data_IF_302364585555
#
_entry.id   IF_302364585555
#
_cell.length_a   1.000
_cell.length_b   1.000
_cell.length_c   1.000
_cell.angle_alpha   90.00
_cell.angle_beta   90.00
_cell.angle_gamma   90.00
#
_symmetry.space_group_name_H-M   'P 1'
#
loop_
_entity.id
_entity.type
_entity.pdbx_description
1 polymer ?
#
# COMPACT_ATOMS: atom_id res chain seq x y z
N UNK A 1 -18.04 -22.51 12.08
CA UNK A 1 -16.85 -21.75 12.21
C UNK A 1 -15.44 -21.83 13.38
N UNK A 2 -14.72 -22.43 13.25
CA UNK A 2 -13.63 -22.71 14.29
C UNK A 2 -13.96 -20.85 14.71
N UNK A 3 -13.76 -20.89 16.21
CA UNK A 3 -13.51 -19.37 16.56
C UNK A 3 -12.18 -19.25 16.33
N UNK A 4 -11.77 -18.30 15.25
CA UNK A 4 -10.27 -17.39 15.37
C UNK A 4 -9.80 -16.45 15.64
N UNK A 5 -8.64 -16.97 16.42
CA UNK A 5 -7.98 -15.32 17.32
C UNK A 5 -7.61 -14.70 16.81
N UNK A 6 -8.45 -14.03 15.65
CA UNK A 6 -8.19 -12.70 15.22
C UNK A 6 -7.74 -11.46 16.28
N UNK A 7 -6.11 -11.32 15.92
CA UNK A 7 -5.05 -10.36 17.35
C UNK A 7 -4.89 -9.11 16.36
N UNK A 8 -4.79 -9.11 14.94
CA UNK A 8 -4.58 -7.82 13.94
C UNK A 8 -5.37 -7.70 12.76
N UNK A 9 -6.10 -6.89 12.39
CA UNK A 9 -6.52 -6.33 11.41
C UNK A 9 -5.84 -5.34 10.31
N UNK A 10 -5.50 -5.91 8.62
CA UNK A 10 -5.11 -4.93 8.06
C UNK A 10 -5.81 -4.35 6.92
N UNK A 11 -6.12 -2.58 7.04
CA UNK A 11 -6.74 -2.34 6.09
C UNK A 11 -5.85 -1.57 4.72
N UNK A 12 -5.91 -1.61 3.70
CA UNK A 12 -5.94 -0.63 2.72
C UNK A 12 -6.62 0.32 2.38
N UNK A 13 -6.36 1.39 1.97
CA UNK A 13 -6.91 2.74 2.35
C UNK A 13 -8.14 3.01 1.08
N UNK A 14 -7.32 3.49 -0.05
CA UNK A 14 -7.72 3.85 -1.13
C UNK A 14 -9.05 2.83 -1.90
N UNK A 15 -9.99 3.14 -1.76
CA UNK A 15 -11.70 1.56 -1.82
C UNK A 15 -11.77 0.57 -1.19
N UNK A 16 -11.09 1.09 0.21
CA UNK A 16 -11.11 -0.09 0.74
C UNK A 16 -11.81 0.62 2.43
N UNK A 17 -10.63 1.50 3.32
CA UNK A 17 -11.34 2.19 4.27
C UNK A 17 -12.07 3.83 3.44
N UNK A 18 -11.67 3.96 2.27
CA UNK A 18 -12.10 5.35 2.26
C UNK A 18 -12.95 5.37 0.66
N UNK A 19 -14.33 5.69 0.41
CA UNK A 19 -14.64 5.47 -0.72
C UNK A 19 -14.07 7.12 -1.28
N UNK A 20 -14.42 7.08 -3.39
CA UNK A 20 -14.00 8.41 -3.84
C UNK A 20 -14.44 9.71 -3.64
N UNK A 21 -14.86 9.02 -2.50
CA UNK A 21 -15.54 10.81 -2.03
C UNK A 21 -14.74 10.99 -0.71
N UNK A 22 -13.38 10.08 -0.25
CA UNK A 22 -12.91 9.97 1.02
C UNK A 22 -13.35 10.79 2.00
N UNK A 23 -14.81 10.28 2.68
CA UNK A 23 -15.65 10.10 3.38
C UNK A 23 -15.63 8.55 3.89
N UNK A 24 -14.59 8.55 5.36
CA UNK A 24 -14.90 7.43 6.47
C UNK A 24 -16.40 6.70 7.09
N UNK A 25 -16.67 5.95 6.30
CA UNK A 25 -18.21 5.13 6.32
C UNK A 25 -18.29 5.36 7.99
N UNK A 26 -19.78 5.94 8.90
CA UNK A 26 -19.74 5.83 10.36
C UNK A 26 -19.83 4.58 10.57
N UNK A 27 -20.29 3.00 9.63
CA UNK A 27 -20.14 1.31 10.12
C UNK A 27 -18.61 1.38 10.25
N UNK A 28 -17.89 1.39 9.43
CA UNK A 28 -16.20 1.35 9.46
C UNK A 28 -15.90 1.75 10.65
N UNK A 29 -16.23 3.23 11.41
CA UNK A 29 -15.33 3.70 12.30
C UNK A 29 -15.84 2.93 13.75
N UNK A 30 -17.53 2.30 13.72
CA UNK A 30 -17.68 1.67 15.02
C UNK A 30 -17.53 0.51 14.59
N UNK A 31 -17.24 -0.37 13.55
CA UNK A 31 -16.29 -1.17 13.52
C UNK A 31 -15.04 -1.44 13.96
N UNK A 32 -13.73 -0.91 13.73
CA UNK A 32 -12.86 -0.47 14.15
C UNK A 32 -12.82 -0.35 15.31
N UNK A 33 -13.92 0.64 16.08
CA UNK A 33 -14.13 0.97 17.56
C UNK A 33 -14.25 -0.29 18.28
N UNK A 34 -15.19 -1.69 17.98
CA UNK A 34 -15.12 -2.64 18.36
C UNK A 34 -14.45 -3.51 18.78
N UNK A 35 -13.38 -3.80 17.45
CA UNK A 35 -12.06 -4.62 17.15
C UNK A 35 -11.14 -3.73 18.34
N UNK A 36 -10.62 -2.82 18.17
CA UNK A 36 -9.96 -2.20 19.13
C UNK A 36 -10.41 -2.09 20.64
N UNK A 37 -11.58 -2.65 21.43
CA UNK A 37 -12.13 -2.73 22.26
C UNK A 37 -12.03 -3.98 22.79
N UNK A 38 -11.69 -5.12 21.77
CA UNK A 38 -11.44 -6.86 21.91
C UNK A 38 -9.93 -6.52 21.73
N UNK A 39 -9.04 -5.76 21.77
CA UNK A 39 -7.41 -5.94 21.89
C UNK A 39 -6.73 -6.45 20.55
N UNK A 40 -7.62 -6.21 19.31
CA UNK A 40 -7.10 -6.22 18.31
C UNK A 40 -6.56 -5.15 17.51
N UNK A 41 -5.47 -5.56 17.20
CA UNK A 41 -4.45 -4.15 16.69
C UNK A 41 -4.75 -3.84 15.24
N UNK A 42 -4.87 -2.93 15.20
CA UNK A 42 -5.54 -2.12 13.64
C UNK A 42 -4.48 -1.04 13.01
N UNK A 43 -3.52 -1.82 11.39
CA UNK A 43 -2.62 -1.26 11.18
C UNK A 43 -3.31 -1.25 9.57
N UNK A 44 -2.80 0.05 8.92
CA UNK A 44 -2.98 0.72 7.35
C UNK A 44 -1.99 -0.51 6.51
N UNK A 45 -2.52 -0.79 5.51
CA UNK A 45 -1.65 -1.27 4.66
C UNK A 45 -1.77 -0.70 3.30
N UNK A 46 -0.73 0.35 2.84
CA UNK A 46 -0.88 1.47 1.75
C UNK A 46 0.20 1.37 0.86
N UNK A 47 -0.09 1.36 -0.36
CA UNK A 47 1.13 2.37 -1.01
C UNK A 47 1.41 3.50 -0.78
N UNK A 48 0.49 4.71 0.09
CA UNK A 48 1.17 5.58 0.38
C UNK A 48 2.64 5.82 1.26
N UNK A 49 3.35 6.67 0.63
CA UNK A 49 4.32 6.84 1.98
C UNK A 49 4.24 7.61 2.77
N UNK A 50 4.93 7.26 4.35
CA UNK A 50 5.30 8.28 5.32
C UNK A 50 4.54 9.96 5.42
N UNK A 51 4.83 10.35 4.76
CA UNK A 51 4.39 11.69 4.75
C UNK A 51 3.62 12.16 3.76
N UNK A 52 2.62 11.02 2.88
CA UNK A 52 1.16 11.50 2.69
C UNK A 52 0.09 11.36 3.89
N UNK A 53 0.62 10.69 5.11
CA UNK A 53 -0.31 10.84 6.35
C UNK A 53 -0.74 12.05 6.31
N UNK A 54 -0.20 13.27 6.92
CA UNK A 54 -1.08 13.96 6.97
C UNK A 54 -1.81 14.67 6.45
N UNK A 55 -1.66 14.57 4.99
CA UNK A 55 -3.54 14.72 4.19
C UNK A 55 -4.33 14.38 4.81
N UNK A 56 -4.12 12.76 4.45
CA UNK A 56 -4.99 11.56 5.13
C UNK A 56 -5.59 11.87 6.97
N UNK A 57 -5.46 12.62 7.50
CA UNK A 57 -5.65 12.86 8.91
C UNK A 57 -7.17 13.77 8.89
N UNK A 58 -7.46 14.00 7.67
CA UNK A 58 -8.93 14.67 7.42
C UNK A 58 -9.96 13.98 7.08
N UNK A 59 -9.33 13.26 6.24
CA UNK A 59 -10.45 12.05 5.42
C UNK A 59 -10.25 10.72 6.17
N UNK A 60 -9.19 10.49 7.02
CA UNK A 60 -9.33 9.15 8.02
C UNK A 60 -8.59 9.47 9.72
N UNK A 61 -9.73 10.20 10.31
CA UNK A 61 -9.76 10.39 11.10
C UNK A 61 -9.72 9.69 12.52
N UNK A 62 -9.18 8.85 12.50
CA UNK A 62 -9.20 7.47 13.14
C UNK A 62 -7.12 7.38 13.44
N UNK A 63 -7.32 6.71 14.72
CA UNK A 63 -5.64 6.00 15.30
C UNK A 63 -5.64 5.01 14.91
N UNK A 64 -4.17 4.75 14.30
CA UNK A 64 -3.91 3.20 13.55
C UNK A 64 -3.12 2.93 14.70
N UNK A 65 -2.38 1.52 15.08
CA UNK A 65 -1.66 1.12 15.84
C UNK A 65 -0.17 0.99 15.09
N UNK A 66 0.15 0.58 14.09
CA UNK A 66 1.07 1.05 12.43
C UNK A 66 0.61 0.82 11.74
N UNK A 67 1.23 0.95 11.02
CA UNK A 67 1.44 1.24 9.34
C UNK A 67 2.35 0.19 8.42
N UNK A 68 1.95 -0.26 7.11
CA UNK A 68 2.73 -1.11 6.48
C UNK A 68 2.39 0.07 5.16
N UNK A 69 3.50 0.36 4.67
CA UNK A 69 3.35 1.54 4.26
C UNK A 69 4.36 1.62 2.51
N UNK A 70 4.01 2.31 1.44
CA UNK A 70 5.30 2.01 0.46
C UNK A 70 4.92 0.89 -0.40
N UNK A 71 3.57 -0.02 -0.27
CA UNK A 71 3.20 -1.40 -0.62
C UNK A 71 4.20 -2.85 0.23
N UNK A 72 4.46 -2.25 1.62
CA UNK A 72 5.41 -3.12 2.19
C UNK A 72 6.75 -2.79 2.81
N UNK A 73 7.43 -2.08 2.32
CA UNK A 73 8.64 -1.63 2.08
C UNK A 73 8.76 -0.80 3.50
N UNK A 74 8.04 -0.21 3.91
CA UNK A 74 8.46 0.20 5.01
C UNK A 74 7.15 0.56 6.17
N UNK A 75 7.50 -0.27 7.15
CA UNK A 75 7.14 -0.51 8.59
C UNK A 75 7.41 0.07 9.12
N UNK A 76 6.17 0.74 10.08
CA UNK A 76 6.38 0.99 11.60
C UNK A 76 5.01 1.32 12.44
N UNK A 77 5.12 1.53 13.54
CA UNK A 77 4.40 1.82 14.83
C UNK A 77 4.45 3.13 15.76
N UNK A 78 3.73 2.80 16.78
CA UNK A 78 4.27 4.20 17.65
C UNK A 78 5.53 4.07 18.17
N UNK A 79 6.55 3.06 18.19
CA UNK A 79 7.82 2.99 19.04
C UNK A 79 8.66 3.66 17.60
N UNK A 80 7.97 3.22 16.57
CA UNK A 80 9.33 3.87 15.28
C UNK A 80 9.24 2.66 14.20
N UNK A 81 10.08 3.24 13.18
CA UNK A 81 10.26 1.84 11.87
C UNK A 81 10.83 0.67 12.71
N UNK A 82 10.36 0.05 11.99
CA UNK A 82 10.63 -1.45 12.66
C UNK A 82 11.11 -2.61 11.05
N UNK A 83 10.79 -2.03 10.29
CA UNK A 83 11.13 -3.12 8.84
C UNK A 83 11.49 -1.90 7.88
N UNK A 84 12.57 -2.10 6.92
CA UNK A 84 12.77 -0.71 6.27
C UNK A 84 13.43 -1.69 4.85
N UNK A 85 12.76 -1.48 3.57
CA UNK A 85 13.31 -2.51 2.51
C UNK A 85 13.58 -1.61 1.07
N UNK A 86 14.56 -1.07 1.27
CA UNK A 86 14.50 -0.10 0.01
C UNK A 86 15.15 -0.66 -1.76
N UNK A 87 15.22 0.08 -2.29
CA UNK A 87 15.13 -0.82 -3.81
C UNK A 87 16.63 -1.09 -3.68
N UNK A 88 16.95 -2.08 -4.59
CA UNK A 88 18.57 -2.11 -4.63
C UNK A 88 19.23 -1.86 -5.37
N UNK A 89 20.34 -0.77 -4.83
CA UNK A 89 21.43 0.41 -5.75
C UNK A 89 22.02 -0.25 -7.44
N UNK A 90 22.05 -1.55 -7.71
CA UNK A 90 22.25 -1.99 -8.84
C UNK A 90 20.93 -1.69 -9.58
N UNK A 91 19.80 -1.75 -9.40
CA UNK A 91 18.98 -2.01 -10.43
C UNK A 91 18.68 -0.05 -10.52
N UNK A 92 19.28 0.52 -9.25
CA UNK A 92 18.78 2.12 -9.66
C UNK A 92 20.26 2.70 -10.59
N UNK A 93 21.60 2.08 -10.37
CA UNK A 93 22.66 2.11 -11.27
C UNK A 93 22.42 1.55 -12.78
N UNK A 94 21.70 0.98 -13.31
CA UNK A 94 21.40 0.52 -14.23
C UNK A 94 20.40 1.50 -15.11
N UNK A 95 19.63 1.74 -14.05
CA UNK A 95 18.15 2.29 -14.97
C UNK A 95 18.76 3.94 -14.95
N UNK A 96 19.24 4.76 -14.24
CA UNK A 96 19.48 6.28 -14.11
C UNK A 96 20.12 6.49 -15.73
N UNK A 97 21.59 5.68 -16.03
CA UNK A 97 21.81 6.12 -17.88
C UNK A 97 20.85 6.40 -19.08
N UNK A 98 20.01 4.88 -18.61
CA UNK A 98 18.83 4.97 -19.50
C UNK A 98 17.60 6.31 -19.53
N UNK A 99 17.34 5.99 -18.26
CA UNK A 99 16.51 7.29 -18.08
C UNK A 99 16.48 8.41 -18.35
N UNK A 100 17.91 9.06 -18.82
CA UNK A 100 17.99 10.29 -19.14
C UNK A 100 18.14 10.72 -20.41
N UNK A 101 18.39 9.23 -20.99
CA UNK A 101 17.98 9.26 -22.59
C UNK A 101 16.35 9.61 -22.84
N UNK A 102 15.27 9.39 -21.82
CA UNK A 102 14.29 9.39 -22.11
C UNK A 102 13.26 10.38 -21.58
N UNK A 103 12.21 10.47 -22.09
CA UNK A 103 11.02 11.47 -21.80
C UNK A 103 10.39 10.91 -20.20
N UNK A 104 10.50 9.65 -19.56
CA UNK A 104 10.02 9.24 -18.62
C UNK A 104 10.37 9.80 -17.20
N UNK A 105 8.71 10.10 -16.67
CA UNK A 105 9.19 10.70 -15.57
C UNK A 105 9.06 9.88 -14.05
N UNK A 106 9.49 9.99 -13.14
CA UNK A 106 10.08 8.97 -12.45
C UNK A 106 9.62 9.60 -10.59
N UNK A 107 8.87 9.31 -10.14
CA UNK A 107 9.22 9.59 -8.63
C UNK A 107 9.97 8.69 -7.96
N UNK A 108 11.11 9.35 -7.23
CA UNK A 108 11.53 8.51 -6.31
C UNK A 108 11.14 8.49 -4.95
N UNK A 109 10.78 7.82 -4.59
CA UNK A 109 10.11 7.63 -3.08
C UNK A 109 10.98 7.35 -2.08
N UNK A 110 11.21 8.61 -1.21
CA UNK A 110 12.28 8.25 0.15
C UNK A 110 11.21 8.01 1.42
N UNK A 111 11.62 7.63 2.71
CA UNK A 111 10.97 7.74 3.61
C UNK A 111 9.93 8.77 4.36
N UNK A 112 10.56 10.05 4.52
CA UNK A 112 9.98 11.78 4.63
C UNK A 112 9.48 12.49 3.63
N UNK A 113 10.17 12.13 2.44
CA UNK A 113 9.97 13.18 1.01
C UNK A 113 9.94 12.11 -0.12
N UNK A 114 9.74 12.64 -1.46
CA UNK A 114 9.44 12.34 -2.44
C UNK A 114 10.04 13.12 -3.60
N UNK A 115 10.62 12.82 -4.33
CA UNK A 115 11.06 13.88 -5.45
C UNK A 115 11.15 12.87 -7.04
N UNK A 116 10.83 14.01 -7.64
CA UNK A 116 11.14 13.84 -9.69
C UNK A 116 12.30 13.62 -10.44
N UNK A 117 12.75 13.17 -11.19
CA UNK A 117 13.81 13.20 -11.87
C UNK A 117 13.15 14.36 -13.07
N UNK A 118 11.97 14.54 -13.70
CA UNK A 118 11.06 15.46 -14.26
C UNK A 118 9.56 15.51 -14.28
N UNK A 119 9.07 15.96 -14.98
CA UNK A 119 7.82 16.04 -15.59
C UNK A 119 7.17 15.49 -16.87
N UNK A 120 6.27 14.91 -16.91
CA UNK A 120 5.72 14.55 -18.34
C UNK A 120 3.99 14.86 -18.15
N UNK A 121 3.18 14.56 -19.28
CA UNK A 121 1.91 14.48 -19.40
C UNK A 121 1.36 13.76 -18.71
N UNK A 122 1.61 12.27 -18.32
CA UNK A 122 0.89 11.49 -17.76
C UNK A 122 0.99 11.79 -16.27
N UNK A 123 1.83 12.73 -15.63
CA UNK A 123 2.20 12.97 -13.98
C UNK A 123 1.43 14.20 -13.96
N UNK A 124 0.90 14.91 -15.01
CA UNK A 124 0.22 16.44 -14.77
C UNK A 124 -1.24 16.08 -13.58
N UNK A 125 -1.97 14.68 -13.37
CA UNK A 125 -2.55 14.86 -12.75
C UNK A 125 -2.32 14.34 -10.96
N UNK A 126 -1.48 13.78 -11.14
CA UNK A 126 -1.07 13.07 -9.92
C UNK A 126 -0.24 14.33 -9.32
N UNK A 127 0.48 15.00 -9.83
CA UNK A 127 0.87 16.56 -9.23
C UNK A 127 0.02 17.54 -9.37
N UNK A 128 -1.56 17.74 -9.03
CA UNK A 128 -2.14 18.16 -8.80
C UNK A 128 -3.06 17.67 -7.25
N UNK A 129 -2.47 16.70 -7.39
CA UNK A 129 -3.16 15.92 -6.28
C UNK A 129 -1.59 15.50 -4.55
N UNK A 130 -1.08 15.76 -5.20
CA UNK A 130 0.53 15.67 -4.57
C UNK A 130 1.32 17.15 -5.25
N UNK A 131 0.84 18.26 -4.70
CA UNK A 131 1.64 19.12 -5.61
C UNK A 131 3.56 19.78 -4.75
N UNK A 132 3.88 18.79 -3.91
CA UNK A 132 4.99 18.95 -2.77
C UNK A 132 6.10 18.05 -3.50
N UNK A 133 5.51 17.48 -4.68
CA UNK A 133 7.31 16.80 -5.26
C UNK A 133 7.97 17.82 -6.07
N UNK A 134 9.33 17.77 -5.58
CA UNK A 134 10.35 18.90 -6.02
C UNK A 134 10.92 18.42 -7.23
N UNK A 135 11.45 18.70 -8.14
CA UNK A 135 12.30 18.15 -9.20
C UNK A 135 13.82 18.37 -8.63
N UNK A 136 14.30 17.20 -8.56
CA UNK A 136 15.88 16.84 -8.20
C UNK A 136 16.48 15.64 -8.68
N UNK A 137 17.89 15.92 -9.09
CA UNK A 137 18.71 15.40 -9.68
C UNK A 137 18.27 13.45 -9.39
N UNK A 138 18.03 12.38 -10.39
CA UNK A 138 17.85 11.47 -9.82
C UNK A 138 19.29 10.56 -9.23
N UNK A 139 20.43 11.14 -9.38
CA UNK A 139 21.61 10.65 -8.50
C UNK A 139 21.34 10.54 -7.22
N UNK A 140 20.39 11.11 -7.01
CA UNK A 140 19.98 11.94 -4.87
C UNK A 140 19.87 10.47 -4.64
N UNK A 141 19.07 9.20 -4.96
CA UNK A 141 19.04 7.76 -4.87
C UNK A 141 20.16 6.94 -4.22
N UNK A 142 21.24 7.74 -4.85
CA UNK A 142 22.61 6.85 -4.13
C UNK A 142 22.76 7.09 -2.91
N UNK A 143 22.46 8.76 -2.08
CA UNK A 143 22.48 9.00 -0.93
C UNK A 143 21.56 8.50 0.12
N UNK A 144 20.42 8.75 -0.70
CA UNK A 144 19.39 8.28 0.31
C UNK A 144 18.68 7.14 0.03
N UNK A 145 18.26 6.29 0.89
CA UNK A 145 17.36 4.88 0.38
C UNK A 145 16.39 5.47 -0.09
N UNK A 146 16.05 4.45 -1.07
CA UNK A 146 14.26 4.57 -2.21
C UNK A 146 13.78 3.60 -2.03
N UNK A 147 12.55 3.75 -1.55
CA UNK A 147 11.75 2.32 -1.14
C UNK A 147 11.15 2.27 -2.42
N UNK A 148 10.81 2.78 -3.14
CA UNK A 148 9.57 2.38 -4.67
C UNK A 148 10.22 3.98 -5.41
N UNK A 149 9.90 3.26 -6.69
CA UNK A 149 9.64 4.40 -7.91
C UNK A 149 8.24 4.62 -8.26
N UNK A 150 7.10 5.56 -8.52
CA UNK A 150 6.18 5.53 -9.46
C UNK A 150 6.87 5.94 -10.69
N UNK A 151 6.45 5.19 -11.51
CA UNK A 151 7.01 5.53 -12.71
C UNK A 151 5.82 6.04 -13.79
N UNK A 152 6.18 7.24 -14.35
CA UNK A 152 4.40 7.54 -15.44
C UNK A 152 5.09 7.36 -16.76
N UNK A 153 4.71 5.75 -17.04
CA UNK A 153 4.60 5.88 -18.09
C UNK A 153 3.21 4.50 -18.70
N UNK A 154 2.99 4.25 -20.17
CA UNK A 154 2.26 3.38 -20.52
C UNK A 154 2.29 1.79 -20.13
N UNK A 155 1.61 0.88 -20.14
CA UNK A 155 1.50 0.50 -20.03
C UNK A 155 2.73 -0.57 -21.23
N UNK A 156 2.53 -0.39 -22.38
CA UNK A 156 3.29 -0.96 -23.64
C UNK A 156 4.50 -0.22 -23.11
N UNK A 157 5.26 0.59 -22.47
CA UNK A 157 6.66 0.87 -22.31
C UNK A 157 7.03 0.03 -21.05
N UNK A 158 6.35 -0.23 -20.38
CA UNK A 158 6.42 -0.82 -18.79
C UNK A 158 7.41 -2.14 -19.03
N UNK A 159 8.02 -2.88 -20.00
CA UNK A 159 8.32 -4.18 -20.59
C UNK A 159 10.16 -3.65 -20.49
N UNK A 160 9.89 -2.32 -21.22
CA UNK A 160 11.37 -1.64 -21.52
C UNK A 160 12.26 -1.26 -20.18
N UNK A 161 11.22 -0.34 -19.68
CA UNK A 161 11.47 0.53 -18.34
C UNK A 161 12.39 -0.75 -17.65
N UNK A 162 11.27 -2.03 -17.05
CA UNK A 162 11.78 -3.06 -16.19
C UNK A 162 12.88 -3.89 -17.17
N UNK A 163 13.22 -3.73 -17.97
CA UNK A 163 14.74 -4.54 -18.47
C UNK A 163 15.91 -3.68 -17.76
N UNK A 164 15.33 -2.40 -17.60
CA UNK A 164 16.69 -1.44 -17.18
C UNK A 164 16.78 -1.34 -15.68
N UNK A 165 15.90 -1.83 -14.86
CA UNK A 165 15.74 -1.88 -13.26
C UNK A 165 15.82 -3.35 -12.77
N UNK A 166 17.13 -4.01 -12.42
CA UNK A 166 17.61 -5.40 -12.72
C UNK A 166 16.87 -5.55 -10.88
N UNK A 167 16.08 -6.36 -10.39
CA UNK A 167 16.11 -6.60 -8.99
C UNK A 167 14.96 -6.07 -8.51
N UNK A 168 14.00 -5.83 -9.56
CA UNK A 168 12.69 -4.99 -8.84
C UNK A 168 11.30 -5.47 -9.90
N UNK A 169 10.24 -5.23 -9.21
CA UNK A 169 8.97 -5.47 -9.93
C UNK A 169 8.13 -4.45 -10.10
N UNK A 170 7.23 -4.54 -11.13
CA UNK A 170 6.47 -3.70 -11.36
C UNK A 170 4.99 -4.19 -10.43
N UNK A 171 3.96 -3.07 -10.18
CA UNK A 171 2.70 -3.30 -9.64
C UNK A 171 2.23 -2.35 -9.96
N UNK A 172 1.10 -2.62 -11.26
CA UNK A 172 0.16 -1.37 -11.88
C UNK A 172 -1.07 -1.44 -11.09
N UNK A 173 -1.71 -0.31 -10.71
CA UNK A 173 -2.71 0.11 -10.36
C UNK A 173 -3.73 1.28 -10.71
N UNK A 174 -2.50 1.90 -11.78
CA UNK A 174 -3.02 3.22 -12.43
C UNK A 174 -2.80 2.89 -13.96
N UNK A 175 -3.71 3.54 -14.82
CA UNK A 175 -3.44 4.09 -16.10
C UNK A 175 -2.13 4.62 -16.62
N UNK A 176 -1.93 5.75 -15.82
CA UNK A 176 -1.14 6.71 -15.48
C UNK A 176 0.34 6.72 -15.26
N UNK A 177 0.35 5.29 -14.22
CA UNK A 177 2.24 5.16 -13.23
C UNK A 177 2.14 3.63 -13.48
N UNK A 178 2.79 3.02 -12.96
CA UNK A 178 3.13 2.00 -12.01
C UNK A 178 3.91 1.94 -11.04
N UNK A 179 4.03 1.26 -9.92
CA UNK A 179 4.94 1.25 -8.84
C UNK A 179 6.18 0.72 -9.12
N UNK A 180 7.12 0.58 -9.00
CA UNK A 180 8.40 -0.32 -8.88
C UNK A 180 8.91 -0.51 -7.56
N UNK A 181 8.82 -1.79 -7.03
CA UNK A 181 8.93 -2.09 -5.87
C UNK A 181 10.70 -3.49 -5.65
N UNK A 182 11.19 -3.51 -5.03
CA UNK A 182 12.19 -4.66 -4.82
C UNK A 182 11.53 -6.04 -4.95
N UNK A 183 12.26 -6.83 -6.11
CA UNK A 183 11.53 -7.99 -6.99
C UNK A 183 10.87 -9.02 -5.07
N UNK A 184 11.58 -8.54 -4.19
CA UNK A 184 11.28 -9.84 -2.63
C UNK A 184 9.94 -8.64 -2.16
N UNK A 185 9.60 -7.73 -2.74
CA UNK A 185 8.74 -6.99 -2.44
C UNK A 185 7.11 -6.65 -1.99
N UNK A 186 6.49 -6.09 -1.46
CA UNK A 186 4.81 -5.81 -1.49
C UNK A 186 4.13 -6.10 -0.38
N UNK A 187 3.23 -5.66 -0.52
CA UNK A 187 2.32 -5.28 0.71
C UNK A 187 2.78 -6.42 1.95
N UNK A 188 2.11 -7.84 1.35
CA UNK A 188 2.40 -9.43 1.68
C UNK A 188 3.64 -9.58 2.75
N UNK A 189 4.94 -9.02 2.49
CA UNK A 189 6.37 -8.80 3.17
C UNK A 189 6.19 -8.07 4.20
N UNK A 190 5.53 -6.79 4.35
CA UNK A 190 4.88 -5.58 5.07
C UNK A 190 4.41 -6.50 6.44
N UNK A 191 3.68 -7.49 5.84
CA UNK A 191 2.52 -7.54 6.87
C UNK A 191 3.18 -8.87 7.84
N UNK A 192 4.19 -9.99 6.62
CA UNK A 192 4.70 -10.87 7.41
C UNK A 192 5.36 -10.43 8.50
N UNK A 193 6.48 -9.48 8.24
CA UNK A 193 7.52 -8.40 8.86
C UNK A 193 6.37 -7.74 10.29
N UNK A 194 5.32 -7.25 9.64
CA UNK A 194 4.72 -7.03 11.22
C UNK A 194 4.17 -7.87 12.01
N UNK A 195 3.74 -8.95 11.48
CA UNK A 195 3.33 -10.61 12.60
C UNK A 195 4.74 -10.94 12.81
N UNK A 196 5.82 -10.78 12.14
CA UNK A 196 7.10 -11.19 12.99
C UNK A 196 7.31 -10.02 14.24
N UNK A 197 7.54 -9.36 14.21
CA UNK A 197 7.48 -8.32 14.94
C UNK A 197 6.96 -8.00 15.87
N UNK A 198 5.59 -8.87 16.46
CA UNK A 198 4.72 -8.47 17.27
C UNK A 198 4.21 -10.13 17.88
N UNK A 199 5.14 -10.97 17.25
CA UNK A 199 5.14 -12.13 17.36
C UNK A 199 3.96 -13.11 17.51
N UNK A 200 3.33 -12.68 16.56
CA UNK A 200 1.98 -12.87 15.57
C UNK A 200 2.38 -14.00 14.76
N UNK A 201 0.81 -14.67 14.52
CA UNK A 201 1.31 -15.79 13.19
C UNK A 201 0.28 -15.04 12.18
N UNK A 202 0.20 -15.89 10.54
CA UNK A 202 -0.49 -15.11 9.78
C UNK A 202 -2.13 -15.86 9.99
N UNK A 203 -2.29 -16.97 10.71
CA UNK A 203 -3.56 -16.79 11.44
C UNK A 203 -4.10 -16.50 12.46
N UNK A 204 -3.65 -15.55 12.98
CA UNK A 204 -4.07 -14.21 13.90
C UNK A 204 -4.58 -13.30 12.97
N UNK A 205 -4.13 -12.77 11.34
CA UNK A 205 -4.37 -11.63 10.91
C UNK A 205 -6.20 -12.09 10.12
N UNK A 206 -6.58 -10.54 9.65
CA UNK A 206 -7.47 -10.53 8.82
C UNK A 206 -7.06 -9.11 8.17
N UNK A 207 -7.42 -9.57 6.57
CA UNK A 207 -6.88 -8.41 5.92
C UNK A 207 -8.10 -7.47 4.67
N UNK A 208 -8.33 -6.50 4.77
CA UNK A 208 -9.30 -5.88 3.83
C UNK A 208 -8.46 -5.10 2.61
N UNK A 209 -8.77 -5.37 1.34
CA UNK A 209 -8.09 -4.88 0.30
C UNK A 209 -9.35 -4.44 -1.08
N UNK A 210 -8.63 -3.83 -2.19
CA UNK A 210 -9.43 -3.94 -3.41
C UNK A 210 -8.64 -3.64 -4.63
N UNK A 211 -7.71 -3.19 -4.57
CA UNK A 211 -6.49 -3.19 -5.59
C UNK A 211 -5.80 -4.81 -5.92
N UNK A 212 -5.11 -4.52 -7.16
CA UNK A 212 -3.91 -5.45 -7.62
C UNK A 212 -3.02 -5.27 -6.48
N UNK A 213 -2.58 -4.85 -5.60
CA UNK A 213 -1.28 -4.62 -4.99
C UNK A 213 -2.10 -5.23 -3.57
N UNK A 214 -3.11 -5.22 -3.80
CA UNK A 214 -3.64 -6.16 -2.32
C UNK A 214 -3.81 -7.29 -2.48
N UNK A 215 -3.75 -8.04 -3.85
CA UNK A 215 -4.02 -9.45 -4.25
C UNK A 215 -3.04 -10.70 -3.14
N UNK A 216 -1.39 -10.23 -2.92
CA UNK A 216 -1.12 -11.18 -2.41
C UNK A 216 -1.06 -10.77 -1.17
N UNK A 217 -1.77 -9.66 -0.41
CA UNK A 217 -1.86 -9.75 1.02
C UNK A 217 -3.13 -10.61 1.41
N UNK A 218 -4.09 -10.62 0.44
CA UNK A 218 -5.21 -11.13 0.89
C UNK A 218 -4.94 -13.11 0.73
N UNK A 219 -4.66 -13.08 0.11
CA UNK A 219 -3.91 -14.18 -0.38
C UNK A 219 -3.31 -14.83 1.48
N UNK A 220 -2.48 -14.08 1.89
CA UNK A 220 -1.20 -14.48 2.58
C UNK A 220 -1.95 -14.55 4.30
N UNK A 221 -2.83 -13.42 4.62
CA UNK A 221 -3.40 -13.79 5.63
C UNK A 221 -4.40 -14.60 6.29
N UNK A 222 -4.73 -14.78 7.37
CA UNK A 222 -5.83 -15.94 8.19
C UNK A 222 -7.09 -15.89 7.53
N UNK A 223 -7.04 -14.52 7.05
CA UNK A 223 -8.69 -14.62 6.40
C UNK A 223 -8.36 -13.19 5.65
N UNK A 224 -8.35 -13.58 4.49
CA UNK A 224 -8.50 -12.61 3.35
C UNK A 224 -9.66 -12.16 2.69
N UNK A 225 -10.13 -10.62 2.86
CA UNK A 225 -11.55 -9.73 2.27
C UNK A 225 -11.70 -9.13 1.26
N UNK A 226 -11.82 -8.82 0.27
CA UNK A 226 -11.88 -8.88 -1.21
C UNK A 226 -13.33 -7.40 -0.54
N UNK A 227 -13.33 -5.98 -1.22
CA UNK A 227 -14.22 -5.09 -1.15
C UNK A 227 -15.03 -5.45 -2.63
N UNK A 228 -16.78 -5.25 -2.17
CA UNK A 228 -17.49 -5.23 -3.33
C UNK A 228 -16.85 -4.95 -4.74
N UNK A 229 -16.60 -3.20 -4.26
CA UNK A 229 -15.95 -3.26 -5.50
C UNK A 229 -14.02 -3.25 -5.86
N UNK A 230 -13.56 -4.53 -5.32
CA UNK A 230 -12.50 -4.73 -5.66
C UNK A 230 -12.39 -5.24 -6.96
N UNK A 231 -10.71 -5.14 -7.32
CA UNK A 231 -10.62 -5.85 -8.84
C UNK A 231 -10.82 -7.30 -8.57
N UNK A 232 -10.80 -8.24 -10.07
CA UNK A 232 -11.15 -9.60 -10.55
C UNK A 232 -9.76 -10.11 -9.54
N UNK A 233 -8.53 -9.75 -9.49
CA UNK A 233 -7.68 -10.49 -9.09
C UNK A 233 -7.82 -10.45 -7.60
N UNK A 234 -8.08 -9.06 -6.96
CA UNK A 234 -8.07 -9.16 -5.45
C UNK A 234 -9.04 -9.83 -4.92
N UNK A 235 -10.35 -10.09 -5.99
CA UNK A 235 -11.29 -10.97 -5.51
C UNK A 235 -11.09 -12.36 -5.41
N UNK A 236 -10.30 -12.85 -6.54
CA UNK A 236 -10.19 -14.02 -6.76
C UNK A 236 -9.08 -14.99 -5.90
N UNK A 237 -8.30 -13.86 -5.13
CA UNK A 237 -7.57 -14.17 -4.26
C UNK A 237 -8.04 -14.03 -2.67
N UNK A 238 -9.02 -13.41 -2.36
CA UNK A 238 -9.84 -13.24 -0.82
C UNK A 238 -10.23 -14.52 -0.47
N UNK A 239 -10.43 -15.21 0.64
CA UNK A 239 -11.40 -16.12 1.34
C UNK A 239 -12.65 -15.32 1.69
N UNK A 240 -12.76 -14.35 1.12
CA UNK A 240 -14.55 -13.69 1.47
C UNK A 240 -14.71 -12.16 0.46
N UNK A 241 -15.33 -12.19 -0.38
CA UNK A 241 -16.46 -10.64 -0.89
C UNK A 241 -16.78 -10.17 0.17
N UNK A 242 -16.91 -9.26 0.51
CA UNK A 242 -18.04 -8.23 1.21
C UNK A 242 -18.67 -7.34 0.09
N UNK A 243 -19.26 -6.19 0.95
CA UNK A 243 -20.14 -5.50 -0.03
C UNK A 243 -19.17 -4.44 -0.06
N UNK A 244 -19.53 -2.93 -1.46
CA UNK A 244 -18.62 -1.94 -1.75
C UNK A 244 -18.45 -1.83 -0.12
N UNK A 245 -17.29 -0.44 -0.78
CA UNK A 245 -16.67 0.13 0.73
C UNK A 245 -17.90 1.37 1.23
N UNK A 246 -18.62 2.08 0.22
CA UNK A 246 -19.79 2.81 0.64
C UNK A 246 -21.19 1.74 1.06
N UNK A 247 -20.97 0.77 1.28
CA UNK A 247 -22.01 -0.33 1.54
C UNK A 247 -21.61 -0.87 2.86
N UNK A 248 -21.24 -0.60 3.76
CA UNK A 248 -20.76 -0.81 4.88
C UNK A 248 -19.68 -2.17 4.84
N UNK A 249 -18.95 -2.28 3.56
CA UNK A 249 -18.28 -3.26 3.26
C UNK A 249 -17.55 -4.26 4.73
N UNK A 250 -16.62 -3.34 5.43
CA UNK A 250 -15.94 -3.47 6.52
C UNK A 250 -16.71 -4.29 7.38
N UNK A 251 -17.95 -3.60 8.00
CA UNK A 251 -18.76 -4.09 9.07
C UNK A 251 -19.33 -5.22 8.25
N UNK A 252 -20.03 -5.50 7.88
CA UNK A 252 -20.34 -6.62 7.04
C UNK A 252 -19.95 -8.20 6.75
N UNK A 253 -18.53 -7.68 6.78
CA UNK A 253 -17.48 -8.71 6.76
C UNK A 253 -17.05 -9.59 8.12
N UNK A 254 -16.75 -8.15 9.06
CA UNK A 254 -16.20 -8.71 10.71
C UNK A 254 -17.75 -8.97 10.90
N UNK A 255 -19.07 -8.57 10.65
CA UNK A 255 -20.31 -9.61 11.62
C UNK A 255 -20.82 -10.90 10.85
N UNK A 256 -19.96 -10.98 9.42
CA UNK A 256 -20.24 -12.09 9.09
C UNK A 256 -18.61 -13.40 9.58
N UNK A 257 -18.03 -12.98 10.38
CA UNK A 257 -16.65 -13.54 11.04
C UNK A 257 -17.18 -13.70 12.19
N UNK A 258 -18.50 -13.24 12.30
CA UNK A 258 -19.06 -12.81 14.27
C UNK A 258 -17.42 -12.30 15.09
N UNK A 259 -17.13 -11.23 14.33
CA UNK A 259 -15.79 -10.67 15.16
C UNK A 259 -16.23 -9.18 15.69
N UNK A 260 -17.54 -8.97 15.81
CA UNK A 260 -18.59 -8.00 16.85
C UNK A 260 -19.32 -7.97 17.44
N UNK A 261 -19.26 -9.00 17.73
CA UNK A 261 -20.09 -9.89 19.25
C UNK A 261 -19.28 -10.19 20.36
#
# INVERSE_FOLDING_TARGET
MKNRDIRIAFFDIDGTLLPPDHHLPESTVAALNILRAKGVQLYLATGRPPYHLHYLKKDLPFEFDGMVMMNGEYCRDKDGCFYAHPLPQEGLRELLPWLEKTDIAVSFVEADTAYMNRTNALCENFLKEIPQETIDPAQRCFTYPTYQLSAFLSSEQEPEFMAHVPGCRAVRWSEEFVDILPATGGKVNGLQETLNHLGLTRENSIAFGDGGNDTEMLAFAGIGVAMGNAWPDARAAADYITTDVDKDGIWNALEHFVLLK
#
